data_IF_137324519173
#
_entry.id   IF_137324519173
#
_cell.length_a   1.000
_cell.length_b   1.000
_cell.length_c   1.000
_cell.angle_alpha   90.00
_cell.angle_beta   90.00
_cell.angle_gamma   90.00
#
_symmetry.space_group_name_H-M   'P 1'
#
loop_
_entity.id
_entity.type
_entity.pdbx_description
1 polymer ?
#
# COMPACT_ATOMS: atom_id res chain seq x y z
N UNK A 1 -11.19 -43.72 13.19
CA UNK A 1 -11.05 -42.61 11.99
C UNK A 1 -11.36 -41.30 12.33
N UNK A 2 -12.54 -40.85 13.13
CA UNK A 2 -13.54 -39.66 13.35
C UNK A 2 -12.30 -38.70 14.29
N UNK A 3 -11.26 -39.26 14.84
CA UNK A 3 -10.58 -38.58 15.64
C UNK A 3 -9.44 -38.24 15.15
N UNK A 4 -8.74 -38.93 13.84
CA UNK A 4 -7.47 -38.27 13.04
C UNK A 4 -8.34 -37.01 12.26
N UNK A 5 -8.97 -37.35 11.93
CA UNK A 5 -9.65 -36.13 11.06
C UNK A 5 -9.88 -34.88 11.35
N UNK A 6 -10.22 -35.18 13.22
CA UNK A 6 -10.54 -33.70 13.81
C UNK A 6 -8.99 -32.88 14.16
N UNK A 7 -7.83 -33.90 14.66
CA UNK A 7 -6.65 -33.42 14.70
C UNK A 7 -5.93 -33.01 13.34
N UNK A 8 -6.12 -33.10 12.24
CA UNK A 8 -5.86 -32.98 11.01
C UNK A 8 -6.55 -31.37 10.65
N UNK A 9 -7.84 -31.25 10.89
CA UNK A 9 -8.66 -29.88 10.83
C UNK A 9 -7.57 -28.55 11.57
N UNK A 10 -7.17 -28.64 12.91
CA UNK A 10 -7.30 -28.19 13.76
C UNK A 10 -5.24 -27.67 13.33
N UNK A 11 -5.09 -28.39 12.63
CA UNK A 11 -3.13 -27.99 12.09
C UNK A 11 -3.77 -27.08 10.59
N UNK A 12 -4.61 -27.00 10.12
CA UNK A 12 -4.89 -26.69 9.25
C UNK A 12 -5.11 -24.79 9.20
N UNK A 13 -5.03 -24.75 10.91
CA UNK A 13 -5.54 -23.39 11.12
C UNK A 13 -4.80 -22.92 11.45
N UNK A 14 -3.56 -23.40 11.96
CA UNK A 14 -2.41 -22.61 12.57
C UNK A 14 -0.95 -22.61 11.32
N UNK A 15 -1.70 -22.58 10.25
CA UNK A 15 -0.77 -22.28 8.85
C UNK A 15 -0.99 -20.83 7.68
N UNK A 16 -2.57 -20.27 9.06
CA UNK A 16 -2.91 -18.77 8.29
C UNK A 16 -2.06 -17.60 9.19
N UNK A 17 -0.82 -17.67 10.42
CA UNK A 17 -0.46 -17.02 10.68
C UNK A 17 0.92 -16.95 9.92
N UNK A 18 1.22 -16.74 8.95
CA UNK A 18 2.06 -15.83 8.19
C UNK A 18 1.85 -14.78 7.47
N UNK A 19 1.78 -13.66 8.39
CA UNK A 19 2.19 -12.45 8.00
C UNK A 19 3.50 -12.27 7.41
N UNK A 20 3.32 -12.16 6.22
CA UNK A 20 4.21 -11.98 5.06
C UNK A 20 5.13 -10.43 5.15
N UNK A 21 5.95 -10.42 6.17
CA UNK A 21 6.68 -9.36 6.52
C UNK A 21 7.20 -8.73 5.10
N UNK A 22 6.83 -8.85 4.32
CA UNK A 22 7.19 -8.63 2.53
C UNK A 22 6.86 -6.78 2.44
N UNK A 23 6.11 -6.22 3.67
CA UNK A 23 5.27 -4.85 3.82
C UNK A 23 6.20 -4.40 4.77
N UNK A 24 7.52 -4.55 5.26
CA UNK A 24 7.78 -4.04 6.31
C UNK A 24 8.24 -2.27 5.71
N UNK A 25 6.86 -1.46 5.90
CA UNK A 25 6.97 -0.08 5.46
C UNK A 25 8.04 0.37 6.21
N UNK A 26 9.03 0.71 5.73
CA UNK A 26 10.46 1.97 6.55
C UNK A 26 9.20 2.90 7.18
N UNK A 27 8.89 2.85 8.23
CA UNK A 27 8.82 4.21 9.48
C UNK A 27 9.04 5.34 8.78
N UNK A 28 8.12 6.40 8.52
CA UNK A 28 8.77 7.78 8.22
C UNK A 28 9.83 8.08 8.94
N UNK A 29 10.81 9.16 8.83
CA UNK A 29 11.61 9.77 9.89
C UNK A 29 10.81 11.17 10.55
N UNK A 30 9.95 11.82 9.97
CA UNK A 30 8.95 12.79 10.25
C UNK A 30 7.86 12.88 9.18
N UNK A 31 7.35 14.28 9.45
CA UNK A 31 5.57 14.31 8.15
C UNK A 31 6.35 14.61 7.33
N UNK A 32 7.56 15.09 6.66
CA UNK A 32 7.73 15.35 5.28
C UNK A 32 8.20 14.35 4.79
N UNK A 33 9.23 13.81 5.55
CA UNK A 33 9.28 11.91 4.66
C UNK A 33 8.09 11.25 4.35
N UNK A 34 6.84 10.93 5.44
CA UNK A 34 5.56 10.54 5.31
C UNK A 34 5.39 11.27 4.26
N UNK A 35 4.66 12.41 3.99
CA UNK A 35 4.14 13.21 2.90
C UNK A 35 5.21 12.86 1.55
N UNK A 36 6.70 12.38 1.36
CA UNK A 36 7.02 12.52 0.14
C UNK A 36 7.33 11.25 -0.08
N UNK A 37 6.52 10.14 1.30
CA UNK A 37 7.04 8.21 0.75
C UNK A 37 5.42 8.37 0.29
N UNK A 38 4.49 9.03 0.86
CA UNK A 38 3.18 9.31 -0.10
C UNK A 38 2.79 9.05 -1.30
N UNK A 39 3.37 10.49 -1.50
CA UNK A 39 3.67 10.85 -3.06
C UNK A 39 4.07 9.94 -4.14
N UNK A 40 5.72 9.30 -3.59
CA UNK A 40 6.13 8.54 -4.34
C UNK A 40 5.22 7.00 -4.61
N UNK A 41 4.56 6.55 -3.25
CA UNK A 41 3.85 5.62 -3.57
C UNK A 41 2.81 5.26 -4.28
N UNK A 42 2.04 6.09 -4.16
CA UNK A 42 0.85 7.00 -5.26
C UNK A 42 1.56 7.09 -7.03
N UNK A 43 2.38 7.69 -7.00
CA UNK A 43 3.16 7.85 -8.39
C UNK A 43 3.60 6.68 -9.18
N UNK A 44 4.18 5.41 -8.03
CA UNK A 44 4.34 4.08 -8.52
C UNK A 44 3.27 3.68 -8.52
N UNK A 45 1.86 3.84 -8.54
CA UNK A 45 0.50 3.27 -8.47
C UNK A 45 0.62 1.86 -7.39
N UNK A 46 1.88 2.32 -6.29
CA UNK A 46 1.68 1.45 -5.05
C UNK A 46 0.61 1.41 -4.43
N UNK A 47 -0.39 1.43 -4.31
CA UNK A 47 -1.46 2.47 -3.11
C UNK A 47 -2.13 1.61 -2.46
N UNK A 48 -1.76 0.23 -2.06
CA UNK A 48 -1.50 -0.79 -0.77
C UNK A 48 -0.25 0.46 -0.01
N UNK A 49 0.63 0.26 -0.44
CA UNK A 49 1.82 1.02 0.45
C UNK A 49 0.92 2.85 0.41
N UNK A 50 0.59 3.26 -0.12
CA UNK A 50 0.13 4.63 -0.15
C UNK A 50 -1.01 5.31 0.98
N UNK A 51 -2.03 3.79 1.15
CA UNK A 51 -2.80 3.76 2.40
C UNK A 51 -2.35 3.29 3.68
N UNK A 52 -1.24 2.88 3.88
CA UNK A 52 -0.63 3.13 5.02
C UNK A 52 0.24 4.56 5.95
N UNK A 53 -0.25 4.89 4.57
CA UNK A 53 0.92 6.72 4.80
C UNK A 53 -0.34 7.98 5.09
N UNK A 54 -1.69 7.67 4.97
CA UNK A 54 -2.65 8.19 4.97
C UNK A 54 -3.24 8.54 6.66
N UNK A 55 -4.28 9.74 6.83
CA UNK A 55 -5.15 9.35 8.39
C UNK A 55 -6.55 8.05 7.83
N UNK A 56 -6.82 7.24 8.24
CA UNK A 56 -7.36 6.35 7.69
C UNK A 56 -9.03 6.64 8.28
N UNK A 57 -9.76 7.67 7.82
CA UNK A 57 -10.84 8.57 7.50
C UNK A 57 -11.67 8.48 6.48
N UNK A 58 -13.32 8.49 6.47
CA UNK A 58 -13.68 8.23 5.20
C UNK A 58 -13.79 9.11 4.37
N UNK A 59 -12.89 10.54 4.19
CA UNK A 59 -13.06 11.12 3.47
C UNK A 59 -11.52 11.04 2.58
N UNK A 60 -10.32 10.68 3.70
CA UNK A 60 -8.83 10.65 3.11
C UNK A 60 -9.07 8.77 2.50
N UNK A 61 -9.92 7.96 2.80
CA UNK A 61 -9.72 6.87 2.06
C UNK A 61 -10.65 7.25 0.41
N UNK A 62 -11.67 7.34 0.63
CA UNK A 62 -12.24 8.28 -0.86
C UNK A 62 -11.42 8.09 -1.39
N UNK A 63 -11.10 9.79 -1.56
CA UNK A 63 -10.46 10.10 -2.53
C UNK A 63 -8.95 9.25 -2.95
N UNK A 64 -8.47 8.74 -1.85
CA UNK A 64 -7.12 7.56 -2.39
C UNK A 64 -7.70 6.81 -3.26
N UNK A 65 -9.01 5.79 -3.07
CA UNK A 65 -9.99 5.41 -3.82
C UNK A 65 -9.96 5.58 -5.08
N UNK A 66 -10.18 6.64 -5.59
CA UNK A 66 -10.66 7.80 -6.47
C UNK A 66 -9.45 7.84 -7.00
N UNK A 67 -8.23 8.41 -6.51
CA UNK A 67 -6.61 8.38 -7.47
C UNK A 67 -6.16 6.74 -7.83
N UNK A 68 -6.37 5.92 -7.07
CA UNK A 68 -5.98 4.59 -7.38
C UNK A 68 -6.65 4.24 -8.44
N UNK A 69 -8.01 4.61 -8.82
CA UNK A 69 -9.00 4.43 -9.87
C UNK A 69 -8.58 5.15 -11.57
N UNK A 70 -8.48 6.08 -10.82
CA UNK A 70 -7.78 7.36 -11.98
C UNK A 70 -6.50 6.72 -12.60
N UNK A 71 -5.36 6.41 -11.71
CA UNK A 71 -4.64 5.43 -12.20
C UNK A 71 -4.08 4.51 -12.98
N UNK A 72 -5.66 3.29 -12.39
CA UNK A 72 -5.44 2.43 -13.40
C UNK A 72 -6.45 2.31 -14.27
N UNK A 73 -7.29 3.40 -14.63
CA UNK A 73 -7.73 3.92 -15.70
C UNK A 73 -6.94 4.69 -16.95
N UNK A 74 -6.18 5.08 -16.30
CA UNK A 74 -5.09 5.86 -17.16
C UNK A 74 -4.48 4.53 -18.04
N UNK A 75 -4.60 4.91 -19.34
CA UNK A 75 -4.71 3.74 -20.48
C UNK A 75 -3.05 3.80 -20.87
N UNK A 76 -2.66 5.27 -20.83
CA UNK A 76 -1.56 5.75 -21.60
C UNK A 76 -0.04 5.54 -21.03
N UNK A 77 0.80 4.53 -21.30
CA UNK A 77 2.16 4.18 -20.96
C UNK A 77 2.81 5.03 -20.33
N UNK A 78 3.37 6.26 -21.38
CA UNK A 78 3.80 7.47 -21.29
C UNK A 78 3.90 7.94 -20.26
N UNK A 79 2.81 8.36 -20.08
CA UNK A 79 2.06 9.10 -19.01
C UNK A 79 2.43 8.55 -17.76
N UNK A 80 1.89 7.38 -17.58
CA UNK A 80 2.12 6.29 -16.10
C UNK A 80 3.78 6.46 -16.11
N UNK A 81 4.68 5.90 -17.20
CA UNK A 81 6.05 6.55 -16.89
C UNK A 81 6.44 7.59 -16.05
N UNK A 82 6.35 8.85 -16.64
CA UNK A 82 6.34 9.96 -16.32
C UNK A 82 6.00 10.22 -14.91
N UNK A 83 4.87 9.52 -14.04
CA UNK A 83 4.37 9.26 -12.90
C UNK A 83 5.89 9.07 -12.47
N UNK A 84 6.23 7.60 -12.81
CA UNK A 84 7.25 7.11 -12.10
C UNK A 84 8.58 7.38 -12.15
N UNK A 85 8.99 7.92 -13.13
CA UNK A 85 10.13 8.95 -13.55
C UNK A 85 10.12 10.04 -12.79
N UNK A 86 9.13 10.64 -12.07
CA UNK A 86 8.87 12.47 -11.71
C UNK A 86 9.96 12.27 -10.70
N UNK A 87 10.47 13.40 -10.19
CA UNK A 87 11.37 14.10 -8.78
C UNK A 87 10.21 14.42 -7.92
N UNK A 88 10.06 14.27 -6.67
CA UNK A 88 9.99 14.91 -5.69
C UNK A 88 10.56 16.15 -5.26
N UNK A 89 10.03 17.46 -5.47
CA UNK A 89 10.75 18.06 -4.61
C UNK A 89 10.06 18.89 -3.34
N UNK A 90 10.42 18.96 -1.91
CA UNK A 90 9.71 19.64 -1.41
C UNK A 90 9.94 20.71 -0.15
N UNK A 91 10.42 21.70 -0.48
CA UNK A 91 10.89 23.00 0.36
C UNK A 91 9.77 22.95 1.67
N UNK A 92 10.88 23.13 2.73
CA UNK A 92 10.61 23.37 3.87
C UNK A 92 11.42 24.67 4.30
N UNK A 93 10.74 25.58 4.97
CA UNK A 93 10.82 26.64 5.33
C UNK A 93 11.90 27.02 6.64
#
# INVERSE_FOLDING_TARGET
>A
MKKLFSSLLLLLLLWSCGSNDDNAIAKPEDDVDAARMFIRAALDGNYKQARNLIVTDSSNVQLLDNLERAYLHNNDPMEQRGYREAAIRIHDT
#
